data_IF_925019872504
#
_entry.id   IF_925019872504
#
_cell.length_a   1.000
_cell.length_b   1.000
_cell.length_c   1.000
_cell.angle_alpha   90.00
_cell.angle_beta   90.00
_cell.angle_gamma   90.00
#
_symmetry.space_group_name_H-M   'P 1'
#
loop_
_entity.id
_entity.type
_entity.pdbx_description
1 polymer ?
#
# COMPACT_ATOMS: atom_id res chain seq x y z
N UNK A 1 57.67 11.44 -42.43
CA UNK A 1 56.25 12.18 -42.16
C UNK A 1 55.78 11.41 -41.40
N UNK A 2 55.82 10.41 -41.86
CA UNK A 2 54.75 9.31 -40.54
C UNK A 2 55.31 9.15 -39.04
N UNK A 3 56.27 9.27 -38.78
CA UNK A 3 56.58 9.28 -37.77
C UNK A 3 56.94 10.09 -36.49
N UNK A 4 56.46 11.66 -37.11
CA UNK A 4 56.25 13.03 -36.47
C UNK A 4 55.10 12.61 -35.30
N UNK A 5 54.21 12.03 -36.34
CA UNK A 5 52.76 12.30 -35.75
C UNK A 5 51.88 11.27 -35.46
N UNK A 6 53.09 9.92 -34.93
CA UNK A 6 52.64 9.03 -34.10
C UNK A 6 52.66 9.88 -32.54
N UNK A 7 53.90 10.09 -32.19
CA UNK A 7 54.44 10.67 -30.90
C UNK A 7 53.92 11.58 -30.63
N UNK A 8 53.00 12.71 -31.17
CA UNK A 8 52.09 13.78 -30.70
C UNK A 8 50.96 13.35 -30.38
N UNK A 9 50.16 12.39 -30.63
CA UNK A 9 49.00 12.01 -30.61
C UNK A 9 49.17 10.98 -28.93
N UNK A 10 50.19 9.99 -28.91
CA UNK A 10 50.21 9.74 -27.70
C UNK A 10 50.38 10.78 -26.66
N UNK A 11 51.37 11.49 -27.05
CA UNK A 11 51.57 12.41 -25.51
C UNK A 11 50.27 13.08 -25.37
N UNK A 12 49.72 13.50 -26.08
CA UNK A 12 47.96 14.06 -25.70
C UNK A 12 47.09 13.38 -24.57
N UNK A 13 47.50 12.19 -25.50
CA UNK A 13 46.63 11.13 -24.40
C UNK A 13 47.49 10.58 -23.50
N UNK A 14 48.64 10.64 -22.92
CA UNK A 14 49.23 10.63 -21.50
C UNK A 14 48.93 11.95 -21.17
N UNK A 15 49.00 12.95 -21.46
CA UNK A 15 48.47 14.49 -21.00
C UNK A 15 46.96 14.27 -20.41
N UNK A 16 46.06 13.64 -21.24
CA UNK A 16 45.15 14.16 -20.91
C UNK A 16 44.78 12.75 -20.06
N UNK A 17 44.97 11.83 -19.60
CA UNK A 17 45.07 10.50 -18.65
C UNK A 17 45.75 11.25 -17.42
N UNK A 18 46.41 11.78 -17.63
CA UNK A 18 47.26 12.92 -16.32
C UNK A 18 46.06 13.67 -16.10
N UNK A 19 45.82 14.72 -16.59
CA UNK A 19 44.52 15.85 -15.98
C UNK A 19 43.58 15.31 -15.30
N UNK A 20 42.82 14.08 -15.77
CA UNK A 20 41.71 13.31 -15.42
C UNK A 20 42.20 12.65 -14.20
N UNK A 21 43.27 11.98 -14.02
CA UNK A 21 44.40 11.38 -12.87
C UNK A 21 43.71 12.60 -11.52
N UNK A 22 44.52 13.57 -11.90
CA UNK A 22 44.41 14.57 -11.14
C UNK A 22 43.30 15.20 -10.88
N UNK A 23 42.15 15.43 -11.42
CA UNK A 23 40.41 15.72 -11.37
C UNK A 23 40.14 14.68 -10.55
N UNK A 24 40.38 13.18 -10.80
CA UNK A 24 39.60 12.13 -9.97
C UNK A 24 40.49 11.99 -8.61
N UNK A 25 41.72 12.47 -8.58
CA UNK A 25 42.19 12.29 -7.25
C UNK A 25 41.81 13.78 -6.42
N UNK A 26 42.20 14.83 -7.17
CA UNK A 26 41.21 16.03 -6.49
C UNK A 26 39.74 15.74 -5.76
N UNK A 27 38.73 15.10 -6.43
CA UNK A 27 37.18 14.63 -6.60
C UNK A 27 37.54 13.90 -5.32
N UNK A 28 38.27 12.68 -5.24
CA UNK A 28 38.37 11.72 -4.18
C UNK A 28 38.47 12.51 -2.71
N UNK A 29 39.71 13.42 -2.93
CA UNK A 29 40.23 14.74 -1.76
C UNK A 29 39.02 15.03 -1.04
N UNK A 30 37.66 15.21 -1.62
CA UNK A 30 36.23 16.02 -1.20
C UNK A 30 35.35 14.99 -0.11
N UNK A 31 36.10 14.03 -0.91
CA UNK A 31 34.47 12.56 -0.41
C UNK A 31 34.56 12.69 0.74
N UNK A 32 36.04 12.34 1.56
CA UNK A 32 35.56 12.30 3.14
C UNK A 32 35.10 13.49 4.15
N UNK A 33 35.40 14.61 3.44
CA UNK A 33 35.23 16.01 3.89
C UNK A 33 33.36 16.16 3.76
N UNK A 34 32.46 15.19 3.09
CA UNK A 34 31.28 15.38 2.64
C UNK A 34 30.29 14.46 4.07
N UNK A 35 30.88 13.26 4.03
CA UNK A 35 30.40 12.19 4.85
C UNK A 35 30.76 12.88 6.77
N UNK A 36 30.71 14.39 7.01
CA UNK A 36 30.50 14.55 8.17
C UNK A 36 29.96 16.24 8.66
N UNK A 37 29.54 16.44 7.58
CA UNK A 37 29.04 17.87 7.48
C UNK A 37 27.24 18.56 8.00
N UNK A 38 26.99 17.52 7.85
CA UNK A 38 25.05 17.51 8.58
C UNK A 38 25.67 17.98 10.38
N UNK A 39 24.60 18.79 10.62
CA UNK A 39 24.81 18.96 11.98
C UNK A 39 23.10 18.48 12.68
N UNK A 40 22.86 17.69 13.38
CA UNK A 40 21.75 17.41 14.03
C UNK A 40 21.22 18.93 14.59
N UNK A 41 20.38 19.17 14.91
CA UNK A 41 19.71 20.63 15.75
C UNK A 41 17.93 19.99 15.84
N UNK A 42 17.76 20.65 16.96
CA UNK A 42 16.84 20.49 18.08
C UNK A 42 15.78 21.35 17.81
N UNK A 43 14.76 21.61 18.53
CA UNK A 43 13.76 23.28 18.90
C UNK A 43 12.87 22.28 19.37
N UNK A 44 12.60 23.09 20.66
CA UNK A 44 10.87 22.23 21.36
C UNK A 44 10.32 23.39 21.88
N UNK A 45 9.10 23.63 21.89
CA UNK A 45 8.11 24.46 22.16
C UNK A 45 6.93 23.67 23.24
N UNK A 46 6.62 24.79 23.91
CA UNK A 46 5.59 24.75 25.07
C UNK A 46 4.51 25.99 25.08
N UNK A 47 3.29 25.53 25.63
CA UNK A 47 2.34 26.61 25.68
C UNK A 47 0.60 26.14 26.11
N UNK A 48 0.11 26.94 25.99
CA UNK A 48 -1.72 26.56 26.42
C UNK A 48 -2.44 27.49 25.30
N UNK A 49 -3.30 26.36 24.53
CA UNK A 49 -4.25 26.86 23.47
C UNK A 49 -5.65 27.09 24.32
N UNK A 50 -6.43 28.54 23.79
CA UNK A 50 -7.73 28.54 24.59
C UNK A 50 -8.76 29.38 23.59
N UNK A 51 -9.86 28.62 23.49
CA UNK A 51 -10.80 29.10 22.32
C UNK A 51 -11.77 29.59 23.72
N UNK A 52 -12.10 30.81 23.17
CA UNK A 52 -12.75 31.84 23.88
C UNK A 52 -12.20 31.49 25.75
N UNK A 53 -13.64 31.37 26.44
CA UNK A 53 -13.33 30.96 27.96
C UNK A 53 -12.83 29.86 28.33
N UNK A 54 -12.55 28.85 27.50
CA UNK A 54 -12.63 27.49 27.45
C UNK A 54 -10.78 26.90 27.09
N UNK A 55 -10.47 26.59 27.85
CA UNK A 55 -9.31 25.16 27.31
C UNK A 55 -9.69 24.78 25.96
N UNK A 56 -8.61 24.60 24.86
CA UNK A 56 -8.78 23.92 23.71
C UNK A 56 -8.19 22.98 23.70
N UNK A 57 -8.84 21.96 24.41
CA UNK A 57 -8.26 20.97 24.29
C UNK A 57 -8.24 19.68 22.48
N UNK A 58 -7.22 18.59 22.49
CA UNK A 58 -7.35 18.07 21.48
C UNK A 58 -7.08 18.68 20.18
N UNK A 59 -6.56 19.96 20.24
CA UNK A 59 -5.64 20.67 19.20
C UNK A 59 -4.30 20.12 18.49
N UNK A 60 -4.74 19.97 17.40
CA UNK A 60 -3.26 19.52 16.73
C UNK A 60 -2.01 20.48 16.40
N UNK A 61 -0.71 20.20 16.83
CA UNK A 61 0.23 20.84 16.98
C UNK A 61 1.12 19.80 16.34
N UNK A 62 1.89 21.12 15.12
CA UNK A 62 3.14 19.75 14.32
C UNK A 62 4.35 20.85 14.20
N UNK A 63 5.43 20.54 14.57
CA UNK A 63 6.70 21.53 14.55
C UNK A 63 7.43 20.39 13.03
N UNK A 64 8.23 21.61 11.95
CA UNK A 64 8.45 21.87 11.14
C UNK A 64 9.34 22.09 10.69
N UNK A 65 10.68 22.01 9.67
CA UNK A 65 11.32 22.32 9.28
C UNK A 65 11.16 23.41 7.82
N UNK A 66 11.02 24.31 7.85
CA UNK A 66 10.96 25.38 6.81
C UNK A 66 12.04 25.27 5.84
N UNK A 67 11.71 24.68 4.90
CA UNK A 67 12.76 24.57 3.25
C UNK A 67 12.18 25.32 2.15
N UNK A 68 13.50 26.00 1.63
CA UNK A 68 12.83 26.93 0.74
C UNK A 68 12.84 26.30 -0.71
N UNK A 69 13.33 25.09 -0.73
CA UNK A 69 13.20 24.43 -2.30
C UNK A 69 12.90 23.14 -2.25
N UNK A 70 12.32 22.73 -0.86
CA UNK A 70 11.39 21.25 -0.47
C UNK A 70 10.41 21.55 0.08
N UNK A 71 9.72 20.19 0.65
CA UNK A 71 8.29 20.43 1.19
C UNK A 71 8.92 20.45 2.38
N UNK A 72 8.09 21.04 3.54
CA UNK A 72 8.84 21.21 5.16
C UNK A 72 8.69 19.87 5.43
N UNK A 73 9.95 19.48 6.11
CA UNK A 73 10.21 18.40 6.57
C UNK A 73 9.43 18.38 8.20
N UNK A 74 8.53 17.92 8.37
CA UNK A 74 7.88 17.46 10.14
C UNK A 74 8.81 16.69 10.73
N UNK A 75 9.00 17.49 11.92
CA UNK A 75 10.42 17.22 12.89
C UNK A 75 9.15 16.00 13.90
N UNK A 76 7.73 16.87 14.41
CA UNK A 76 7.16 16.27 15.73
C UNK A 76 5.65 16.77 15.20
N UNK A 77 4.75 15.69 15.92
CA UNK A 77 3.34 16.15 15.81
C UNK A 77 2.96 15.86 17.34
N UNK A 78 2.14 16.97 17.79
CA UNK A 78 1.53 16.61 19.07
C UNK A 78 -0.14 17.18 19.32
N UNK A 79 -0.96 16.58 20.27
CA UNK A 79 -2.22 17.12 20.53
C UNK A 79 -2.01 18.20 22.06
N UNK A 80 -3.11 19.34 22.22
CA UNK A 80 -3.08 19.42 23.44
C UNK A 80 -3.89 18.51 24.42
N UNK A 81 -3.62 18.87 25.59
CA UNK A 81 -4.59 17.99 26.68
C UNK A 81 -5.78 18.65 27.47
N UNK A 82 -6.18 17.81 28.13
CA UNK A 82 -7.76 18.55 28.38
C UNK A 82 -7.77 19.56 29.04
N UNK A 83 -6.41 20.25 29.50
CA UNK A 83 -6.20 21.88 29.91
C UNK A 83 -5.59 22.83 28.99
N UNK A 84 -5.80 22.39 27.50
CA UNK A 84 -5.66 22.87 26.60
C UNK A 84 -3.91 22.67 26.35
N UNK A 85 -2.65 22.45 27.46
CA UNK A 85 -1.57 22.59 27.43
C UNK A 85 -0.72 21.46 26.41
N UNK A 86 0.17 21.77 25.60
CA UNK A 86 1.01 20.96 24.75
C UNK A 86 2.54 21.43 25.01
N UNK A 87 3.33 20.48 24.63
CA UNK A 87 4.76 20.37 24.75
C UNK A 87 5.24 19.38 23.62
N UNK A 88 5.82 20.20 22.27
CA UNK A 88 6.32 19.47 21.31
C UNK A 88 8.29 19.29 20.74
N UNK A 89 8.70 18.62 20.75
CA UNK A 89 10.10 18.82 20.45
C UNK A 89 10.41 17.76 19.68
N UNK A 90 11.27 18.19 18.50
CA UNK A 90 11.63 17.01 17.40
C UNK A 90 13.24 17.49 16.83
N UNK A 91 13.79 16.85 15.96
CA UNK A 91 15.22 17.58 15.29
C UNK A 91 14.95 17.22 14.42
N UNK A 92 16.28 17.67 13.54
CA UNK A 92 16.74 17.26 12.15
C UNK A 92 18.03 17.33 12.17
N UNK A 93 18.28 16.68 10.64
CA UNK A 93 19.91 16.89 9.98
C UNK A 93 19.99 17.21 9.24
N UNK A 94 20.49 19.21 9.13
CA UNK A 94 20.95 19.73 8.30
C UNK A 94 22.30 20.15 8.20
N UNK A 95 22.59 20.85 7.15
CA UNK A 95 24.04 21.21 6.64
C UNK A 95 24.00 23.09 6.74
N UNK A 96 22.63 23.52 7.02
CA UNK A 96 22.65 25.20 7.66
C UNK A 96 21.78 24.47 8.75
N UNK A 97 21.47 25.86 9.67
CA UNK A 97 20.59 26.07 10.76
C UNK A 97 19.25 25.71 10.16
N UNK A 98 18.98 24.90 11.07
CA UNK A 98 17.27 25.01 10.76
C UNK A 98 16.25 26.29 10.44
N UNK A 99 15.19 26.49 10.04
CA UNK A 99 14.19 27.47 9.99
C UNK A 99 12.90 26.89 11.04
N UNK A 100 12.75 26.45 12.23
CA UNK A 100 11.65 26.02 12.99
C UNK A 100 10.49 26.41 12.61
N UNK A 101 9.78 25.97 12.56
CA UNK A 101 8.06 26.96 12.35
C UNK A 101 7.28 25.46 13.36
N UNK A 102 6.24 25.48 13.74
CA UNK A 102 4.78 24.96 14.40
C UNK A 102 3.38 25.66 13.90
N UNK A 103 2.58 24.88 13.89
CA UNK A 103 1.52 24.93 12.94
C UNK A 103 0.42 24.27 13.85
N UNK A 104 -0.60 25.47 14.40
CA UNK A 104 -1.72 25.62 15.10
C UNK A 104 -2.96 24.57 14.12
N UNK A 105 -3.76 23.85 14.59
CA UNK A 105 -4.61 22.98 13.32
C UNK A 105 -5.83 23.36 14.43
N UNK A 106 -6.47 24.34 14.08
CA UNK A 106 -7.89 24.73 14.98
C UNK A 106 -9.22 24.93 14.41
N UNK A 107 -10.04 24.35 15.02
CA UNK A 107 -11.65 25.02 14.22
C UNK A 107 -12.73 25.69 15.30
N UNK A 108 -11.86 26.61 16.43
CA UNK A 108 -12.41 27.41 17.63
C UNK A 108 -13.12 28.87 16.83
N UNK A 109 -14.14 28.49 16.90
CA UNK A 109 -15.21 29.64 16.13
C UNK A 109 -15.22 29.37 14.70
N UNK A 110 -15.20 28.09 14.09
CA UNK A 110 -14.98 28.39 12.56
C UNK A 110 -16.33 27.50 11.94
N UNK A 111 -17.30 27.43 13.18
CA UNK A 111 -18.29 26.12 12.82
C UNK A 111 -18.41 25.09 12.11
N UNK A 112 -19.16 24.96 10.52
CA UNK A 112 -19.01 23.83 9.79
C UNK A 112 -18.23 24.02 8.92
N UNK A 113 -17.00 24.40 8.84
CA UNK A 113 -16.32 24.47 7.44
C UNK A 113 -15.25 23.96 7.66
N UNK A 114 -14.98 23.61 6.12
CA UNK A 114 -14.53 21.95 5.49
C UNK A 114 -12.53 22.54 5.78
N UNK A 115 -11.93 21.91 6.30
CA UNK A 115 -10.37 22.72 6.29
C UNK A 115 -10.15 22.91 7.52
N UNK A 116 -8.79 22.84 8.34
CA UNK A 116 -8.94 23.11 10.01
C UNK A 116 -8.55 24.77 9.83
N UNK A 117 -8.64 25.66 10.15
CA UNK A 117 -8.03 27.26 10.62
C UNK A 117 -6.62 26.62 10.71
N UNK A 118 -5.36 27.06 10.69
CA UNK A 118 -3.75 26.61 10.28
C UNK A 118 -3.26 28.16 10.94
N UNK A 119 -2.54 28.12 11.66
CA UNK A 119 -1.59 29.17 12.52
C UNK A 119 -0.16 29.03 12.41
N UNK A 120 0.34 29.57 11.77
CA UNK A 120 2.05 29.54 11.54
C UNK A 120 2.66 30.18 12.67
N UNK A 121 3.79 29.32 13.32
CA UNK A 121 4.46 30.23 14.53
C UNK A 121 5.70 29.86 14.23
N UNK A 122 6.52 31.01 13.60
CA UNK A 122 7.91 31.15 13.63
C UNK A 122 8.77 30.97 15.06
N UNK A 123 9.69 29.70 14.99
CA UNK A 123 10.44 29.45 16.33
C UNK A 123 11.61 30.19 16.52
N UNK A 124 12.26 31.37 17.51
CA UNK A 124 13.46 31.80 16.86
C UNK A 124 14.42 31.47 17.22
N UNK A 125 15.55 31.72 16.41
CA UNK A 125 16.70 30.75 16.10
C UNK A 125 17.87 30.63 17.57
N UNK A 126 17.58 31.59 18.50
CA UNK A 126 17.87 31.47 19.94
C UNK A 126 17.76 30.13 20.49
N UNK A 127 16.73 29.95 20.08
CA UNK A 127 16.12 28.30 20.89
C UNK A 127 16.69 26.73 20.00
N UNK A 128 17.10 27.20 19.16
CA UNK A 128 17.84 26.27 17.94
C UNK A 128 19.07 25.33 19.12
N UNK A 129 18.80 23.94 19.30
CA UNK A 129 20.28 23.68 20.22
C UNK A 129 20.86 22.51 19.08
N UNK A 130 22.20 22.46 19.68
CA UNK A 130 22.77 21.65 18.53
C UNK A 130 22.70 20.08 19.43
N UNK A 131 22.19 18.67 18.87
CA UNK A 131 21.77 17.89 19.27
C UNK A 131 20.63 17.24 19.01
N UNK A 132 20.01 16.32 19.24
CA UNK A 132 18.51 15.55 19.25
C UNK A 132 17.94 16.01 20.28
N UNK A 133 18.19 16.64 21.19
CA UNK A 133 17.84 16.84 22.36
C UNK A 133 18.08 18.67 22.78
N UNK A 134 16.60 19.54 22.52
CA UNK A 134 16.57 21.30 22.81
C UNK A 134 16.89 20.84 24.44
N UNK A 135 18.24 21.71 24.96
CA UNK A 135 18.40 22.15 25.53
C UNK A 135 17.84 23.70 25.95
N UNK A 136 17.00 24.13 25.63
CA UNK A 136 15.86 25.36 25.48
C UNK A 136 14.45 24.95 25.13
N UNK A 137 13.52 25.50 25.94
CA UNK A 137 11.95 25.22 25.26
C UNK A 137 11.75 26.60 25.00
N UNK A 138 11.41 27.00 23.81
CA UNK A 138 10.23 28.16 23.36
C UNK A 138 9.03 27.92 24.38
N UNK A 139 8.68 28.78 25.27
CA UNK A 139 7.51 29.19 25.43
C UNK A 139 6.89 30.08 25.19
N UNK A 140 5.76 29.68 23.96
CA UNK A 140 4.63 30.61 23.22
C UNK A 140 3.84 31.06 24.23
N UNK A 141 3.56 31.18 25.76
CA UNK A 141 2.44 31.50 26.52
C UNK A 141 1.33 30.65 26.02
N UNK A 142 0.39 31.82 26.37
CA UNK A 142 -1.28 31.22 26.59
C UNK A 142 -1.53 32.28 24.93
N UNK A 143 -2.38 31.02 24.19
CA UNK A 143 -2.74 31.51 22.82
C UNK A 143 -4.28 31.54 22.31
N UNK A 144 -5.23 32.61 22.17
CA UNK A 144 -6.57 32.70 21.91
C UNK A 144 -7.20 32.40 20.52
N UNK A 145 -7.31 30.94 20.50
CA UNK A 145 -8.12 30.85 18.79
C UNK A 145 -8.97 31.41 18.30
N UNK A 146 -10.08 32.01 19.44
CA UNK A 146 -11.59 32.11 18.50
C UNK A 146 -11.02 33.96 17.92
N UNK A 147 -9.74 34.87 18.02
CA UNK A 147 -9.20 36.45 17.23
C UNK A 147 -8.71 35.22 15.61
N UNK A 148 -9.11 36.26 14.91
CA UNK A 148 -8.84 36.05 13.33
C UNK A 148 -7.11 36.59 13.25
N UNK A 149 -6.67 35.94 13.09
CA UNK A 149 -5.00 36.76 12.39
C UNK A 149 -4.70 36.68 11.45
N UNK A 150 -3.60 37.71 11.09
CA UNK A 150 -2.95 37.98 10.15
C UNK A 150 -2.33 36.87 9.73
N UNK A 151 -2.13 36.45 7.98
CA UNK A 151 -1.67 35.58 7.57
C UNK A 151 -1.98 34.17 8.22
N UNK A 152 -3.13 33.82 8.92
CA UNK A 152 -3.50 32.47 9.29
C UNK A 152 -4.35 32.10 7.74
N UNK A 153 -3.94 30.52 7.67
CA UNK A 153 -4.36 29.96 6.82
C UNK A 153 -5.64 28.93 6.68
N UNK A 154 -5.84 28.30 5.95
CA UNK A 154 -6.27 26.71 6.19
C UNK A 154 -5.92 25.96 5.17
N UNK A 155 -5.59 24.62 6.78
CA UNK A 155 -5.04 23.61 5.82
C UNK A 155 -6.72 22.32 5.01
N UNK A 156 -6.68 21.98 4.12
CA UNK A 156 -7.15 21.51 3.47
C UNK A 156 -6.71 19.94 3.14
N UNK A 157 -5.57 19.73 3.19
CA UNK A 157 -4.14 18.50 3.38
C UNK A 157 -4.55 17.82 4.50
N UNK A 158 -4.83 18.25 5.72
CA UNK A 158 -5.09 18.05 7.11
C UNK A 158 -6.42 18.08 7.39
N UNK A 159 -8.22 16.94 7.06
CA UNK A 159 -8.86 17.15 7.44
C UNK A 159 -8.89 16.53 9.03
N UNK A 160 -9.29 17.16 9.79
CA UNK A 160 -9.80 16.70 11.13
C UNK A 160 -11.34 17.03 11.38
N UNK A 161 -12.51 15.90 11.26
CA UNK A 161 -13.99 15.99 12.05
C UNK A 161 -14.67 17.08 12.08
N UNK A 162 -15.63 17.82 11.40
CA UNK A 162 -16.73 18.06 11.86
C UNK A 162 -17.16 16.91 13.17
N UNK A 163 -18.32 17.31 13.35
CA UNK A 163 -18.96 16.37 14.89
C UNK A 163 -19.69 14.96 13.99
N UNK A 164 -19.58 14.29 12.84
CA UNK A 164 -19.93 12.96 12.29
C UNK A 164 -18.71 11.94 12.57
N UNK A 165 -18.95 11.20 13.53
CA UNK A 165 -18.00 10.41 13.82
C UNK A 165 -18.08 9.33 12.80
N UNK A 166 -17.23 8.99 12.01
CA UNK A 166 -17.64 7.77 10.74
C UNK A 166 -17.68 6.61 11.29
N UNK A 167 -18.84 5.90 10.58
CA UNK A 167 -19.31 4.91 11.60
C UNK A 167 -18.95 3.32 10.37
N UNK A 168 -18.38 2.50 11.13
CA UNK A 168 -17.99 1.28 10.69
C UNK A 168 -19.57 0.40 10.04
N UNK A 169 -19.72 -0.04 8.57
CA UNK A 169 -20.61 -0.50 7.95
C UNK A 169 -21.79 -1.33 9.20
N UNK A 170 -22.40 -1.75 8.89
CA UNK A 170 -23.81 -2.44 9.69
C UNK A 170 -23.61 -2.00 11.48
N UNK A 171 -23.04 -1.41 11.83
CA UNK A 171 -22.85 -0.49 12.92
C UNK A 171 -21.66 -1.86 13.82
N UNK A 172 -20.99 -2.30 13.25
CA UNK A 172 -19.82 -2.79 13.84
C UNK A 172 -19.05 -2.22 14.38
N UNK A 173 -17.93 -2.71 15.39
CA UNK A 173 -16.84 -1.88 16.20
C UNK A 173 -16.10 -1.15 15.58
N UNK A 174 -15.49 0.17 15.94
CA UNK A 174 -14.19 0.69 14.84
C UNK A 174 -13.29 0.02 15.94
N UNK A 175 -11.98 0.26 15.91
CA UNK A 175 -10.57 0.55 16.35
C UNK A 175 -10.34 1.78 16.57
N UNK A 176 -10.87 2.24 17.63
CA UNK A 176 -10.40 3.92 18.34
C UNK A 176 -10.49 4.61 17.11
N UNK A 177 -11.43 4.71 15.95
CA UNK A 177 -11.87 5.20 15.02
C UNK A 177 -10.47 5.44 13.96
N UNK A 178 -9.78 4.59 14.36
CA UNK A 178 -8.45 4.46 13.18
C UNK A 178 -8.75 4.72 11.97
N UNK A 179 -8.15 5.42 11.55
CA UNK A 179 -8.41 5.29 9.35
C UNK A 179 -7.67 4.60 9.02
N UNK A 180 -7.69 4.07 8.01
CA UNK A 180 -6.97 2.56 7.43
C UNK A 180 -6.42 3.25 5.63
N UNK A 181 -6.01 2.93 5.29
CA UNK A 181 -5.69 2.94 3.45
C UNK A 181 -6.04 1.62 3.21
N UNK A 182 -7.09 1.01 2.46
CA UNK A 182 -7.31 -0.58 1.69
C UNK A 182 -6.09 -0.79 0.98
N UNK A 183 -4.63 0.17 0.51
CA UNK A 183 -3.82 -0.37 -0.47
C UNK A 183 -2.51 -0.41 0.87
N UNK A 184 -2.28 -0.11 1.74
CA UNK A 184 -1.38 0.06 2.76
C UNK A 184 -1.69 -1.62 3.77
N UNK A 185 -0.13 -2.25 3.80
CA UNK A 185 -0.34 -3.49 4.29
C UNK A 185 -0.97 -3.63 5.97
N UNK A 186 -1.28 -4.41 6.60
CA UNK A 186 -1.59 -4.40 8.24
C UNK A 186 -1.11 -3.18 8.77
N UNK A 187 -2.39 -1.83 8.60
CA UNK A 187 -2.89 -0.84 9.33
C UNK A 187 -3.56 -1.28 10.30
N UNK A 188 -4.52 -2.23 10.77
CA UNK A 188 -5.51 -2.81 11.61
C UNK A 188 -5.10 -3.70 12.34
N UNK A 189 -5.31 -4.04 13.37
CA UNK A 189 -5.03 -4.67 14.75
C UNK A 189 -5.85 -5.88 13.97
N UNK A 190 -5.42 -7.43 14.79
CA UNK A 190 -5.92 -8.68 14.74
C UNK A 190 -7.74 -8.41 14.62
N UNK A 191 -8.14 -9.06 13.98
CA UNK A 191 -9.97 -9.28 14.53
C UNK A 191 -10.74 -8.18 13.87
N UNK A 192 -9.93 -6.94 13.26
CA UNK A 192 -10.34 -5.72 12.52
C UNK A 192 -9.33 -5.73 11.09
N UNK A 193 -10.25 -5.03 10.12
CA UNK A 193 -9.87 -5.01 8.56
C UNK A 193 -10.30 -3.52 8.20
N UNK A 194 -9.71 -2.86 7.32
CA UNK A 194 -9.86 -2.03 6.61
C UNK A 194 -10.95 -1.74 5.83
N UNK A 195 -12.00 -1.21 6.27
CA UNK A 195 -13.39 -1.24 5.56
C UNK A 195 -14.14 0.44 5.49
N UNK A 196 -14.77 0.39 4.56
CA UNK A 196 -15.15 1.78 4.14
C UNK A 196 -16.62 2.22 5.18
N UNK A 197 -16.20 3.24 5.45
CA UNK A 197 -17.27 4.15 6.87
C UNK A 197 -18.25 4.81 5.73
N UNK A 198 -19.05 4.17 6.85
CA UNK A 198 -20.59 5.02 6.60
C UNK A 198 -20.25 6.38 6.70
N UNK A 199 -20.30 7.20 5.72
CA UNK A 199 -20.77 8.94 5.87
C UNK A 199 -21.99 8.95 6.18
N UNK A 200 -22.87 9.45 7.12
CA UNK A 200 -23.98 9.65 7.71
C UNK A 200 -24.37 10.90 7.15
N UNK A 201 -23.40 11.60 6.78
CA UNK A 201 -24.03 13.15 6.38
C UNK A 201 -23.12 13.56 4.67
N UNK A 202 -24.29 13.71 4.09
CA UNK A 202 -24.34 13.81 2.57
C UNK A 202 -23.69 15.51 2.17
N UNK A 203 -23.02 15.99 2.49
CA UNK A 203 -22.32 17.77 2.36
C UNK A 203 -21.10 17.09 2.52
N UNK A 204 -20.24 15.75 2.17
CA UNK A 204 -18.64 16.15 1.66
C UNK A 204 -18.99 16.07 0.03
N UNK A 205 -17.57 16.45 -0.57
CA UNK A 205 -17.44 16.70 -1.94
C UNK A 205 -17.09 15.23 -2.42
N UNK A 206 -17.34 14.45 -3.81
CA UNK A 206 -17.92 13.55 -3.94
C UNK A 206 -16.70 12.15 -4.27
N UNK A 207 -15.24 12.70 -3.85
CA UNK A 207 -14.38 11.64 -4.28
C UNK A 207 -13.56 11.15 -3.48
N UNK A 208 -13.39 10.83 -1.85
CA UNK A 208 -12.62 10.36 -1.18
C UNK A 208 -13.68 9.70 -0.51
N UNK A 209 -13.57 8.12 -0.31
CA UNK A 209 -14.06 7.16 0.50
C UNK A 209 -13.27 6.90 1.48
N UNK A 210 -13.82 7.45 3.11
CA UNK A 210 -13.64 7.42 4.20
C UNK A 210 -13.34 5.77 4.52
N UNK A 211 -12.18 4.81 4.76
CA UNK A 211 -12.10 4.14 5.22
C UNK A 211 -11.47 3.87 6.98
N UNK A 212 -11.65 3.03 7.91
CA UNK A 212 -11.73 2.83 9.17
C UNK A 212 -11.50 1.29 9.09
N UNK A 213 -10.67 0.99 10.80
CA UNK A 213 -9.85 -0.18 11.45
C UNK A 213 -11.41 -0.71 11.78
N UNK A 214 -11.95 -1.88 11.21
CA UNK A 214 -13.49 -2.16 11.73
C UNK A 214 -13.76 -3.40 12.01
N UNK A 215 -13.98 -4.20 12.84
CA UNK A 215 -14.54 -5.79 13.08
C UNK A 215 -15.12 -6.68 12.17
N UNK A 216 -14.53 -7.32 12.32
CA UNK A 216 -15.22 -8.43 11.27
C UNK A 216 -15.60 -10.26 12.13
N UNK A 217 -15.61 -9.96 12.97
CA UNK A 217 -16.43 -11.08 14.03
C UNK A 217 -17.55 -11.65 13.82
N UNK A 218 -18.45 -10.50 13.39
CA UNK A 218 -19.76 -10.61 13.02
C UNK A 218 -19.93 -10.50 11.38
N UNK A 219 -18.93 -10.64 10.23
CA UNK A 219 -18.81 -10.87 9.17
C UNK A 219 -19.28 -11.71 8.38
N UNK A 220 -20.18 -11.99 7.66
CA UNK A 220 -20.46 -13.17 6.76
C UNK A 220 -19.71 -13.34 5.73
N UNK A 221 -19.32 -14.58 5.29
CA UNK A 221 -18.61 -14.56 3.82
C UNK A 221 -19.50 -13.29 2.56
N UNK A 222 -20.36 -13.43 2.95
CA UNK A 222 -21.04 -12.83 1.68
C UNK A 222 -20.94 -10.58 1.95
N UNK A 223 -20.65 -10.65 2.81
CA UNK A 223 -19.71 -8.94 3.28
C UNK A 223 -18.46 -8.75 3.13
N UNK A 224 -17.56 -9.75 3.53
CA UNK A 224 -16.31 -10.04 2.87
C UNK A 224 -16.12 -9.60 1.48
N UNK A 225 -17.26 -10.94 0.35
CA UNK A 225 -17.42 -10.80 -0.57
C UNK A 225 -17.76 -9.17 -1.59
N UNK A 226 -18.67 -8.55 -0.92
CA UNK A 226 -19.18 -7.53 -0.93
C UNK A 226 -18.15 -5.78 -0.76
N UNK A 227 -17.96 -6.01 0.30
CA UNK A 227 -16.20 -5.02 0.52
C UNK A 227 -15.05 -5.02 -0.51
N UNK A 228 -14.62 -6.18 -0.87
CA UNK A 228 -13.28 -6.28 -1.67
C UNK A 228 -14.01 -5.94 -3.24
N UNK A 229 -15.60 -5.90 -3.28
CA UNK A 229 -16.25 -5.74 -4.81
C UNK A 229 -16.01 -7.16 -5.50
N UNK A 230 -15.80 -7.99 -4.96
CA UNK A 230 -15.81 -9.42 -5.74
C UNK A 230 -17.34 -9.57 -6.20
N UNK A 231 -18.43 -9.23 -5.31
CA UNK A 231 -19.79 -9.43 -5.89
C UNK A 231 -20.34 -7.98 -5.95
N UNK A 232 -21.52 -8.09 -6.98
CA UNK A 232 -21.87 -8.62 -8.19
C UNK A 232 -20.60 -8.80 -9.21
N UNK A 233 -19.41 -7.69 -8.87
CA UNK A 233 -18.49 -7.50 -10.32
C UNK A 233 -17.95 -8.35 -11.10
N UNK A 234 -17.57 -9.33 -9.97
CA UNK A 234 -16.68 -10.58 -10.48
C UNK A 234 -17.63 -12.39 -10.60
N UNK A 235 -18.24 -12.58 -9.24
CA UNK A 235 -18.83 -13.27 -9.12
C UNK A 235 -20.84 -12.85 -8.50
N UNK A 236 -21.20 -13.21 -9.46
CA UNK A 236 -22.56 -13.04 -9.89
C UNK A 236 -23.76 -13.34 -8.25
N UNK A 237 -23.12 -14.26 -7.43
CA UNK A 237 -23.46 -14.28 -6.45
C UNK A 237 -22.82 -14.40 -5.19
N UNK A 238 -23.02 -14.45 -3.72
CA UNK A 238 -21.97 -14.27 -2.83
C UNK A 238 -21.94 -16.05 -2.29
N UNK A 239 -20.88 -16.56 -2.04
CA UNK A 239 -20.89 -18.07 -1.68
C UNK A 239 -21.86 -18.32 -0.25
N UNK A 240 -22.40 -19.22 -0.04
CA UNK A 240 -23.37 -19.68 0.59
C UNK A 240 -23.01 -19.68 2.05
N UNK A 241 -21.28 -19.78 2.51
CA UNK A 241 -21.16 -20.12 3.63
C UNK A 241 -19.72 -19.96 4.07
N UNK A 242 -18.93 -19.13 4.93
CA UNK A 242 -17.45 -19.01 4.89
C UNK A 242 -17.40 -20.76 5.40
N UNK A 243 -15.58 -20.54 4.83
CA UNK A 243 -15.01 -21.96 5.06
C UNK A 243 -14.36 -21.74 6.71
N UNK A 244 -14.23 -23.10 7.57
CA UNK A 244 -13.44 -22.57 8.72
C UNK A 244 -12.10 -22.63 8.72
N UNK A 245 -11.72 -23.49 8.04
CA UNK A 245 -10.06 -23.06 7.51
C UNK A 245 -9.57 -23.24 6.65
N UNK A 246 -8.12 -23.26 6.06
CA UNK A 246 -7.48 -23.60 4.86
C UNK A 246 -6.05 -24.00 5.16
N UNK A 247 -5.85 -25.29 5.16
CA UNK A 247 -4.18 -25.70 5.20
C UNK A 247 -3.90 -25.68 3.87
N UNK A 248 -2.54 -24.82 4.20
CA UNK A 248 -1.82 -24.95 2.66
C UNK A 248 -0.96 -25.34 2.78
N UNK A 249 -0.50 -26.20 1.56
CA UNK A 249 0.71 -27.64 1.42
C UNK A 249 2.20 -26.40 1.93
N UNK A 250 2.70 -26.92 2.57
CA UNK A 250 4.02 -26.84 3.47
C UNK A 250 5.47 -26.92 2.01
N UNK A 251 6.47 -25.99 2.08
CA UNK A 251 7.88 -26.34 1.22
C UNK A 251 8.12 -27.66 1.28
N UNK A 252 7.76 -28.25 2.08
CA UNK A 252 8.50 -29.48 2.67
C UNK A 252 7.61 -30.18 4.09
N UNK A 253 8.21 -31.55 4.11
CA UNK A 253 7.11 -32.39 4.89
C UNK A 253 7.65 -32.04 6.78
N UNK A 254 8.82 -31.44 6.56
CA UNK A 254 9.33 -30.73 8.07
C UNK A 254 8.86 -29.11 8.37
N UNK A 255 8.20 -28.25 7.64
CA UNK A 255 8.25 -27.18 7.65
C UNK A 255 6.33 -26.77 8.29
N UNK A 256 6.44 -26.56 9.16
CA UNK A 256 5.05 -26.48 10.39
C UNK A 256 5.21 -24.85 9.35
N UNK A 257 3.41 -25.21 8.77
CA UNK A 257 2.51 -24.05 8.05
C UNK A 257 1.67 -23.53 8.95
N UNK A 258 0.88 -22.12 9.33
CA UNK A 258 0.20 -21.81 10.10
C UNK A 258 -1.09 -22.30 9.09
N UNK A 259 -2.03 -22.91 9.81
CA UNK A 259 -3.90 -23.15 8.91
C UNK A 259 -4.10 -21.49 8.73
N UNK A 260 -5.22 -21.01 7.78
CA UNK A 260 -5.33 -19.85 7.04
C UNK A 260 -6.95 -19.92 7.32
N UNK A 261 -7.04 -18.72 8.10
CA UNK A 261 -8.99 -18.24 8.37
C UNK A 261 -8.90 -17.08 7.39
N UNK A 262 -10.19 -16.83 7.06
CA UNK A 262 -10.98 -15.95 6.27
C UNK A 262 -10.49 -14.41 6.92
N UNK A 263 -9.98 -13.36 6.03
CA UNK A 263 -9.63 -12.32 6.75
C UNK A 263 -7.81 -11.96 7.00
N UNK A 264 -7.15 -13.23 7.03
CA UNK A 264 -5.89 -13.21 7.54
C UNK A 264 -5.12 -12.75 6.49
N UNK A 265 -3.80 -12.16 7.14
CA UNK A 265 -2.94 -11.27 6.17
C UNK A 265 -1.65 -12.51 6.90
N UNK A 266 -1.09 -13.57 5.85
CA UNK A 266 -0.19 -13.97 5.95
C UNK A 266 1.16 -13.63 5.51
N UNK A 267 2.17 -13.37 6.28
CA UNK A 267 3.07 -13.13 6.09
C UNK A 267 4.62 -14.30 6.35
N UNK A 268 5.02 -14.83 4.81
CA UNK A 268 5.84 -15.94 4.54
C UNK A 268 7.41 -15.56 4.12
N UNK A 269 8.23 -14.59 4.47
CA UNK A 269 9.12 -13.89 4.41
C UNK A 269 10.14 -14.90 4.76
N UNK A 270 10.23 -15.47 5.27
CA UNK A 270 11.14 -16.25 6.13
C UNK A 270 11.47 -17.70 5.15
N UNK A 271 10.46 -17.81 3.70
CA UNK A 271 10.35 -18.86 3.29
C UNK A 271 10.57 -18.62 1.92
N UNK A 272 11.58 -18.28 1.47
CA UNK A 272 12.59 -17.25 0.27
C UNK A 272 12.36 -18.04 -0.94
N UNK A 273 11.90 -19.64 -1.16
CA UNK A 273 11.30 -20.15 -2.54
C UNK A 273 10.26 -20.57 -2.49
N UNK A 274 9.14 -19.93 -1.64
CA UNK A 274 7.72 -19.90 -1.86
C UNK A 274 7.28 -19.17 -2.61
N UNK A 275 6.52 -19.65 -3.42
CA UNK A 275 6.42 -18.41 -4.70
C UNK A 275 4.73 -18.58 -5.27
N UNK A 276 3.94 -19.49 -4.76
CA UNK A 276 2.51 -19.92 -4.37
C UNK A 276 1.80 -20.68 -3.96
N UNK A 277 0.72 -20.62 -3.12
CA UNK A 277 -0.36 -20.96 -2.39
C UNK A 277 -0.62 -22.36 -2.93
N UNK A 278 -0.62 -23.53 -2.82
CA UNK A 278 -1.29 -24.18 -3.07
C UNK A 278 -2.55 -24.88 -1.78
N UNK A 279 -3.71 -25.04 -1.87
CA UNK A 279 -4.81 -25.40 -1.48
C UNK A 279 -4.39 -27.35 -0.66
N UNK A 280 -3.77 -27.71 0.57
CA UNK A 280 -3.71 -29.10 0.75
C UNK A 280 -5.23 -29.25 1.57
N UNK A 281 -5.55 -28.59 2.50
CA UNK A 281 -6.88 -29.31 2.79
C UNK A 281 -7.63 -28.23 2.92
N UNK A 282 -8.87 -28.22 2.59
CA UNK A 282 -10.57 -27.41 3.06
C UNK A 282 -11.07 -27.72 4.47
N UNK A 283 -11.39 -27.09 5.21
CA UNK A 283 -12.33 -27.42 6.42
C UNK A 283 -13.53 -26.27 6.67
N UNK A 284 -14.79 -27.07 6.50
CA UNK A 284 -16.05 -26.43 6.36
C UNK A 284 -16.69 -26.06 7.77
N UNK A 285 -17.59 -25.30 8.32
CA UNK A 285 -17.91 -24.86 9.21
C UNK A 285 -19.07 -25.67 9.64
N UNK A 286 -19.90 -26.56 8.62
CA UNK A 286 -20.64 -27.39 8.91
C UNK A 286 -20.18 -28.53 7.72
N UNK A 287 -20.80 -29.83 7.73
CA UNK A 287 -20.17 -30.92 7.19
C UNK A 287 -21.37 -30.42 5.64
N UNK A 288 -20.51 -30.94 4.47
CA UNK A 288 -21.17 -29.95 2.81
C UNK A 288 -22.05 -31.82 2.91
N UNK A 289 -23.26 -31.80 1.74
CA UNK A 289 -24.03 -32.83 1.73
C UNK A 289 -23.22 -33.45 1.15
N UNK A 290 -23.64 -35.48 1.84
CA UNK A 290 -23.09 -36.12 1.19
C UNK A 290 -23.64 -36.39 -0.50
N UNK A 291 -22.86 -37.39 -1.40
CA UNK A 291 -22.84 -37.46 -2.89
C UNK A 291 -22.57 -36.47 -3.15
N UNK A 292 -22.15 -36.62 -4.74
CA UNK A 292 -21.89 -35.64 -5.57
C UNK A 292 -20.74 -35.51 -5.80
N UNK A 293 -20.36 -34.46 -6.00
CA UNK A 293 -18.84 -33.79 -6.24
C UNK A 293 -18.56 -32.72 -6.08
N UNK A 294 -17.07 -32.19 -5.11
CA UNK A 294 -16.81 -31.11 -4.65
C UNK A 294 -15.35 -30.51 -5.73
N UNK A 295 -15.59 -28.96 -5.68
CA UNK A 295 -14.20 -28.50 -6.70
C UNK A 295 -14.08 -27.49 -6.27
N UNK A 296 -12.51 -27.45 -5.84
CA UNK A 296 -11.75 -26.05 -5.45
C UNK A 296 -11.38 -25.52 -6.10
N UNK A 297 -11.32 -24.53 -5.94
CA UNK A 297 -10.91 -23.08 -7.53
C UNK A 297 -10.52 -21.93 -6.18
N UNK A 298 -8.89 -21.80 -6.50
CA UNK A 298 -7.95 -20.81 -6.09
C UNK A 298 -8.21 -19.75 -6.51
N UNK A 299 -8.50 -18.54 -6.66
CA UNK A 299 -8.47 -17.53 -7.58
C UNK A 299 -7.23 -16.42 -6.64
N UNK A 300 -6.24 -16.42 -7.71
CA UNK A 300 -5.12 -15.27 -7.16
C UNK A 300 -5.37 -13.74 -7.82
N UNK A 301 -5.42 -12.71 -6.82
CA UNK A 301 -5.65 -11.27 -7.19
C UNK A 301 -6.78 -11.44 -8.10
N UNK A 302 -7.98 -11.67 -7.24
CA UNK A 302 -8.89 -11.63 -7.90
C UNK A 302 -9.64 -10.40 -8.78
N UNK A 303 -9.72 -10.05 -10.17
CA UNK A 303 -10.04 -9.18 -11.12
C UNK A 303 -11.26 -9.30 -12.13
N UNK A 304 -11.37 -9.06 -13.02
CA UNK A 304 -11.70 -9.33 -14.03
C UNK A 304 -11.09 -9.88 -15.25
N UNK A 305 -9.81 -9.80 -14.97
CA UNK A 305 -8.86 -10.85 -15.55
C UNK A 305 -8.28 -11.44 -14.27
N UNK A 306 -7.93 -12.39 -13.68
CA UNK A 306 -6.87 -12.48 -12.36
C UNK A 306 -5.83 -12.90 -12.47
N UNK A 307 -5.23 -12.69 -12.25
CA UNK A 307 -3.54 -13.23 -12.44
C UNK A 307 -3.16 -14.55 -12.30
N UNK A 308 -3.76 -15.50 -11.79
CA UNK A 308 -3.71 -17.05 -11.86
C UNK A 308 -5.07 -17.52 -11.00
N UNK A 309 -5.84 -18.88 -11.41
CA UNK A 309 -6.16 -19.40 -11.08
C UNK A 309 -6.22 -20.85 -11.09
N UNK A 310 -5.96 -21.60 -9.98
CA UNK A 310 -5.69 -23.12 -9.50
C UNK A 310 -7.33 -23.72 -9.55
N UNK A 311 -7.63 -24.44 -10.20
CA UNK A 311 -8.90 -25.66 -10.14
C UNK A 311 -8.65 -27.34 -10.09
N UNK A 312 -9.02 -27.82 -8.97
CA UNK A 312 -9.22 -29.11 -8.91
C UNK A 312 -10.45 -29.15 -8.51
N UNK A 313 -10.84 -30.81 -9.51
CA UNK A 313 -12.31 -30.62 -9.78
C UNK A 313 -12.87 -32.30 -9.65
N UNK A 314 -14.01 -32.66 -9.07
CA UNK A 314 -14.92 -33.71 -9.23
C UNK A 314 -13.47 -34.51 -7.87
N UNK A 315 -14.15 -34.19 -6.87
CA UNK A 315 -13.57 -34.41 -5.48
C UNK A 315 -14.94 -35.12 -4.93
N UNK A 316 -14.93 -36.54 -4.74
CA UNK A 316 -15.75 -37.23 -3.93
C UNK A 316 -16.49 -35.97 -2.68
N UNK A 317 -17.33 -35.99 -2.84
CA UNK A 317 -18.33 -35.39 -1.75
C UNK A 317 -18.95 -36.66 -0.61
N UNK A 318 -17.71 -36.77 0.55
CA UNK A 318 -18.08 -38.05 1.44
C UNK A 318 -18.85 -37.51 2.95
N UNK A 319 -19.62 -36.25 3.05
CA UNK A 319 -19.54 -35.61 4.27
C UNK A 319 -18.91 -35.32 5.47
N UNK A 320 -17.94 -35.39 5.19
CA UNK A 320 -17.10 -34.35 6.38
C UNK A 320 -16.79 -32.70 6.31
N UNK A 321 -16.17 -32.34 7.08
CA UNK A 321 -16.16 -31.24 7.09
C UNK A 321 -14.90 -31.13 6.71
N UNK A 322 -13.90 -31.88 6.69
CA UNK A 322 -12.19 -32.16 6.20
C UNK A 322 -12.21 -32.33 5.13
N UNK A 323 -12.16 -31.53 3.88
CA UNK A 323 -11.32 -32.21 2.33
C UNK A 323 -10.12 -32.09 1.94
N UNK A 324 -9.56 -33.26 1.83
CA UNK A 324 -8.26 -33.08 1.55
C UNK A 324 -8.05 -32.68 0.07
N UNK A 325 -7.56 -32.19 -0.28
CA UNK A 325 -7.04 -31.85 -1.48
C UNK A 325 -5.70 -32.99 -2.51
N UNK A 326 -5.84 -34.00 -2.68
CA UNK A 326 -4.51 -35.08 -2.99
C UNK A 326 -3.66 -34.30 -3.89
N UNK A 327 -2.52 -34.83 -4.03
CA UNK A 327 -0.79 -34.60 -4.61
C UNK A 327 -1.38 -35.51 -6.05
N UNK A 328 -1.63 -36.40 -6.00
CA UNK A 328 -2.37 -37.70 -7.40
C UNK A 328 -3.00 -37.66 -7.01
N UNK A 329 -4.06 -37.23 -8.05
CA UNK A 329 -5.47 -37.52 -8.50
C UNK A 329 -6.12 -38.26 -9.04
N UNK A 330 -7.17 -39.21 -8.66
CA UNK A 330 -7.49 -40.43 -9.28
C UNK A 330 -8.69 -40.40 -9.89
N UNK A 331 -9.23 -41.82 -10.51
CA UNK A 331 -9.98 -41.58 -11.14
C UNK A 331 -10.90 -40.61 -12.25
N UNK A 332 -12.31 -39.37 -11.62
CA UNK A 332 -12.48 -38.32 -12.70
C UNK A 332 -11.64 -37.26 -12.07
N UNK A 333 -11.27 -37.29 -11.44
CA UNK A 333 -10.70 -35.67 -10.52
C UNK A 333 -9.77 -35.26 -11.13
N UNK A 334 -9.69 -34.48 -11.53
CA UNK A 334 -8.71 -32.99 -12.38
C UNK A 334 -7.89 -32.20 -11.46
N UNK A 335 -6.72 -31.62 -12.43
CA UNK A 335 -6.77 -29.85 -12.45
C UNK A 335 -7.04 -29.47 -13.90
N UNK A 336 -7.37 -27.89 -13.84
CA UNK A 336 -7.06 -26.70 -14.48
C UNK A 336 -6.19 -25.68 -13.72
N UNK A 337 -5.50 -25.10 -14.89
CA UNK A 337 -4.94 -24.00 -14.27
C UNK A 337 -5.05 -23.25 -15.20
N UNK A 338 -5.39 -21.58 -14.83
CA UNK A 338 -4.85 -20.32 -15.68
C UNK A 338 -3.97 -19.54 -15.46
N UNK A 339 -2.99 -18.94 -15.90
CA UNK A 339 -2.25 -18.16 -15.30
C UNK A 339 -2.19 -17.01 -16.58
N UNK A 340 -2.28 -15.87 -15.83
CA UNK A 340 -1.91 -14.76 -17.03
C UNK A 340 -0.61 -14.27 -17.21
N UNK A 341 -0.06 -14.89 -18.26
CA UNK A 341 1.06 -14.59 -19.00
C UNK A 341 1.71 -13.20 -19.56
N UNK A 342 0.55 -12.40 -19.71
CA UNK A 342 0.63 -10.84 -19.94
C UNK A 342 0.82 -9.65 -19.04
N UNK A 343 0.53 -9.86 -17.97
CA UNK A 343 0.76 -9.40 -16.75
C UNK A 343 2.11 -9.69 -15.97
N UNK A 344 3.13 -8.44 -15.84
CA UNK A 344 4.12 -8.11 -14.98
C UNK A 344 4.10 -7.65 -14.14
N UNK A 345 4.73 -8.27 -12.97
CA UNK A 345 4.45 -7.73 -11.47
C UNK A 345 5.50 -6.43 -11.43
N UNK A 346 5.68 -5.98 -10.97
CA UNK A 346 6.58 -4.47 -11.00
C UNK A 346 7.61 -5.18 -9.56
N UNK A 347 9.45 -5.44 -10.13
CA UNK A 347 9.94 -6.18 -9.38
C UNK A 347 9.83 -5.18 -7.50
N UNK A 348 9.65 -6.03 -6.27
CA UNK A 348 10.02 -5.62 -5.17
C UNK A 348 10.33 -6.60 -4.16
N UNK A 349 10.75 -5.92 -3.22
CA UNK A 349 11.25 -6.64 -1.62
C UNK A 349 10.21 -7.75 -1.13
N UNK A 350 9.08 -7.45 -1.56
CA UNK A 350 7.93 -8.65 -1.16
C UNK A 350 6.77 -8.49 -1.99
N UNK A 351 6.19 -9.78 -2.45
CA UNK A 351 4.76 -9.64 -3.05
C UNK A 351 3.59 -9.71 -2.23
N UNK A 352 2.48 -9.07 -2.03
CA UNK A 352 1.54 -9.39 -1.49
C UNK A 352 0.55 -9.85 -2.28
N UNK A 353 -0.39 -10.83 -2.25
CA UNK A 353 -1.15 -11.61 -3.39
C UNK A 353 -2.47 -11.42 -2.06
N UNK A 354 -3.44 -10.99 -2.84
CA UNK A 354 -4.97 -11.74 -2.37
C UNK A 354 -5.28 -13.04 -2.71
N UNK A 355 -5.94 -13.78 -1.99
CA UNK A 355 -6.35 -15.22 -2.24
C UNK A 355 -7.76 -15.36 -1.56
N UNK A 356 -8.71 -15.97 -3.20
CA UNK A 356 -9.68 -16.53 -3.05
C UNK A 356 -10.34 -18.15 -3.20
N UNK A 357 -10.63 -18.63 -1.67
CA UNK A 357 -10.66 -20.01 -2.01
C UNK A 357 -11.88 -20.59 -2.46
N UNK A 358 -12.77 -21.04 -3.33
CA UNK A 358 -14.40 -20.90 -3.50
C UNK A 358 -14.37 -22.44 -3.90
N UNK A 359 -15.07 -23.03 -2.71
CA UNK A 359 -15.75 -24.56 -2.88
C UNK A 359 -16.85 -24.53 -3.72
N UNK A 360 -17.45 -25.39 -4.86
CA UNK A 360 -18.45 -25.86 -5.50
C UNK A 360 -18.97 -27.52 -5.37
N UNK A 361 -20.33 -27.18 -5.58
CA UNK A 361 -20.62 -28.79 -5.53
C UNK A 361 -21.82 -29.45 -6.68
N UNK A 362 -21.52 -29.71 -7.28
CA UNK A 362 -22.51 -30.57 -8.22
C UNK A 362 -22.53 -32.00 -8.32
N UNK A 363 -23.69 -32.49 -8.53
CA UNK A 363 -24.39 -34.19 -8.61
C UNK A 363 -23.83 -34.74 -9.55
N UNK A 364 -23.38 -34.29 -10.62
CA UNK A 364 -22.45 -35.41 -11.45
C UNK A 364 -20.78 -34.73 -11.85
N UNK A 365 -20.09 -35.46 -11.70
CA UNK A 365 -18.48 -34.86 -12.31
C UNK A 365 -19.08 -33.88 -13.47
N UNK A 366 -18.31 -32.91 -13.17
CA UNK A 366 -17.68 -31.58 -14.43
C UNK A 366 -16.70 -32.05 -15.34
N UNK A 367 -16.77 -31.50 -16.56
CA UNK A 367 -15.93 -32.00 -17.76
C UNK A 367 -15.08 -30.54 -17.89
N UNK A 368 -14.28 -30.18 -18.29
CA UNK A 368 -13.15 -29.16 -18.70
C UNK A 368 -12.67 -29.52 -20.26
N UNK A 369 -12.84 -29.04 -20.80
CA UNK A 369 -12.56 -28.88 -22.77
C UNK A 369 -11.30 -29.52 -23.28
N UNK A 370 -10.89 -31.12 -23.85
CA UNK A 370 -9.96 -31.56 -24.09
C UNK A 370 -9.31 -30.98 -25.76
N UNK A 371 -10.19 -29.76 -25.85
CA UNK A 371 -9.65 -29.38 -26.91
C UNK A 371 -7.86 -28.38 -26.89
N UNK A 372 -6.84 -29.22 -27.31
CA UNK A 372 -5.66 -29.00 -28.09
C UNK A 372 -5.02 -29.84 -27.68
N UNK A 373 -4.67 -31.10 -29.08
CA UNK A 373 -3.69 -32.00 -29.04
C UNK A 373 -2.34 -31.37 -29.50
N UNK A 374 -1.29 -31.56 -28.62
CA UNK A 374 0.47 -30.97 -28.83
C UNK A 374 0.63 -29.55 -28.28
N UNK A 375 0.58 -28.86 -26.99
CA UNK A 375 1.54 -27.66 -26.97
C UNK A 375 1.93 -27.55 -25.07
N UNK A 376 1.49 -29.37 -24.72
CA UNK A 376 2.05 -28.69 -23.04
C UNK A 376 1.75 -27.69 -21.89
N UNK A 377 0.17 -27.16 -22.60
CA UNK A 377 -0.64 -26.15 -21.81
C UNK A 377 -1.96 -27.25 -21.26
N UNK A 378 -2.11 -27.09 -20.32
CA UNK A 378 -3.56 -28.17 -19.94
C UNK A 378 -4.67 -27.56 -19.90
N UNK A 379 -6.17 -28.21 -19.65
CA UNK A 379 -7.20 -27.73 -19.86
C UNK A 379 -7.55 -26.44 -19.77
N UNK A 380 -7.99 -25.70 -20.88
CA UNK A 380 -8.27 -24.24 -20.91
C UNK A 380 -9.67 -24.23 -19.60
N UNK A 381 -9.38 -23.52 -18.82
CA UNK A 381 -10.26 -23.31 -17.66
C UNK A 381 -11.16 -22.30 -18.01
N UNK A 382 -10.48 -20.99 -18.81
CA UNK A 382 -11.35 -19.88 -19.42
C UNK A 382 -12.43 -20.12 -20.50
N UNK A 383 -12.06 -21.27 -21.09
CA UNK A 383 -12.96 -22.20 -21.96
C UNK A 383 -13.75 -20.65 -23.15
N UNK A 384 -12.76 -19.98 -23.37
CA UNK A 384 -12.59 -19.58 -24.29
C UNK A 384 -13.37 -17.55 -24.22
N UNK A 385 -13.97 -17.62 -22.82
CA UNK A 385 -14.16 -16.31 -21.92
C UNK A 385 -13.09 -15.21 -22.09
N UNK A 386 -12.96 -13.89 -21.83
CA UNK A 386 -11.51 -12.71 -21.46
C UNK A 386 -11.56 -12.21 -20.36
N UNK A 387 -13.06 -12.48 -19.45
CA UNK A 387 -12.64 -12.30 -17.97
C UNK A 387 -13.27 -13.30 -17.06
N UNK A 388 -13.31 -13.28 -16.38
CA UNK A 388 -13.67 -14.09 -15.02
C UNK A 388 -15.56 -14.06 -14.90
N UNK A 389 -16.41 -12.61 -14.97
CA UNK A 389 -17.50 -13.21 -14.98
C UNK A 389 -18.36 -13.82 -15.89
N UNK A 390 -17.55 -13.46 -17.39
CA UNK A 390 -17.85 -14.89 -18.43
C UNK A 390 -17.67 -16.34 -18.23
N UNK A 391 -16.65 -16.29 -17.39
CA UNK A 391 -16.09 -17.59 -17.28
C UNK A 391 -17.07 -18.19 -16.27
N UNK A 392 -17.75 -17.78 -14.97
CA UNK A 392 -18.56 -18.12 -14.18
C UNK A 392 -20.13 -18.10 -14.47
N UNK A 393 -19.92 -17.15 -15.33
CA UNK A 393 -21.72 -16.85 -15.70
C UNK A 393 -22.59 -18.00 -16.96
N UNK A 394 -21.42 -17.44 -17.79
CA UNK A 394 -21.79 -17.98 -19.32
C UNK A 394 -21.17 -19.12 -19.58
N UNK A 395 -19.82 -19.70 -19.46
CA UNK A 395 -19.07 -21.06 -19.28
C UNK A 395 -20.25 -21.92 -19.05
N UNK A 396 -19.64 -23.25 -19.94
CA UNK A 396 -20.35 -24.24 -19.52
C UNK A 396 -20.60 -24.86 -18.17
N UNK A 397 -18.85 -24.48 -17.96
CA UNK A 397 -18.21 -24.97 -16.89
C UNK A 397 -18.93 -24.14 -15.52
N UNK A 398 -18.74 -22.90 -15.60
CA UNK A 398 -19.83 -21.65 -14.59
C UNK A 398 -20.64 -22.08 -14.39
N UNK A 399 -21.98 -22.81 -15.77
CA UNK A 399 -23.20 -22.45 -15.33
C UNK A 399 -23.67 -24.34 -14.83
N UNK A 400 -22.60 -25.59 -14.89
CA UNK A 400 -23.05 -26.39 -14.06
C UNK A 400 -22.07 -26.13 -12.70
N UNK A 401 -21.09 -24.99 -12.67
CA UNK A 401 -20.62 -24.81 -10.78
C UNK A 401 -21.50 -24.23 -10.40
N UNK A 402 -22.34 -22.97 -10.79
CA UNK A 402 -23.55 -22.29 -9.89
C UNK A 402 -22.39 -21.01 -9.01
N UNK A 403 -23.71 -21.34 -7.89
CA UNK A 403 -23.16 -21.12 -6.52
C UNK A 403 -22.23 -21.38 -6.10
N UNK A 404 -20.93 -20.83 -5.32
CA UNK A 404 -20.47 -21.29 -4.36
C UNK A 404 -20.68 -21.76 -3.22
N UNK A 405 -20.57 -23.05 -2.57
CA UNK A 405 -21.46 -23.52 -1.47
C UNK A 405 -20.14 -23.12 0.04
N UNK A 406 -19.32 -22.67 -0.16
CA UNK A 406 -18.52 -22.23 0.86
C UNK A 406 -17.28 -21.44 0.26
N UNK A 407 -16.51 -20.80 0.77
CA UNK A 407 -15.76 -19.99 0.57
C UNK A 407 -14.63 -19.16 1.25
N UNK A 408 -13.47 -18.92 1.57
CA UNK A 408 -12.15 -17.74 2.11
C UNK A 408 -11.57 -17.12 1.55
N UNK A 409 -11.27 -15.97 1.97
CA UNK A 409 -10.86 -14.84 1.41
C UNK A 409 -9.33 -14.31 2.28
N UNK A 410 -8.36 -14.16 1.71
CA UNK A 410 -6.74 -14.02 2.68
C UNK A 410 -5.69 -13.22 1.43
N UNK A 411 -4.88 -12.99 2.87
CA UNK A 411 -3.57 -12.63 1.83
C UNK A 411 -2.80 -13.63 2.15
N UNK A 412 -1.54 -13.26 1.03
CA UNK A 412 -0.44 -13.68 1.13
C UNK A 412 0.94 -12.75 1.11
N UNK A 413 2.02 -12.77 1.71
CA UNK A 413 3.01 -12.00 1.35
C UNK A 413 4.12 -13.13 1.33
N UNK A 414 4.79 -12.97 0.22
CA UNK A 414 5.93 -13.59 -0.46
C UNK A 414 7.28 -13.17 -0.48
N UNK A 415 8.31 -13.64 -0.90
CA UNK A 415 9.69 -12.88 -0.86
C UNK A 415 9.59 -12.91 -2.75
N UNK A 416 9.32 -14.15 -2.89
CA UNK A 416 9.03 -14.60 -4.42
C UNK A 416 7.37 -14.44 -5.23
N UNK A 417 7.39 -14.57 -6.58
CA UNK A 417 6.12 -14.60 -7.29
C UNK A 417 6.15 -15.24 -7.88
N UNK A 418 5.32 -16.04 -8.49
CA UNK A 418 4.82 -17.22 -9.70
C UNK A 418 4.86 -16.32 -10.98
N UNK A 419 4.47 -15.01 -10.71
CA UNK A 419 4.43 -14.02 -12.12
C UNK A 419 5.88 -13.47 -12.36
N UNK A 420 5.89 -13.30 -13.88
CA UNK A 420 6.79 -12.65 -14.31
C UNK A 420 7.06 -11.45 -13.96
N UNK A 421 8.29 -10.89 -13.37
CA UNK A 421 8.87 -9.61 -13.22
C UNK A 421 9.51 -8.68 -13.67
N UNK A 422 9.05 -7.68 -13.62
CA UNK A 422 10.12 -6.19 -14.80
C UNK A 422 10.61 -5.30 -13.67
N UNK A 423 11.81 -4.98 -14.29
CA UNK A 423 12.46 -3.92 -13.48
C UNK A 423 12.23 -2.46 -13.86
N UNK A 424 11.86 -1.12 -13.02
CA UNK A 424 11.31 -0.09 -13.66
C UNK A 424 13.06 0.32 -13.09
N UNK A 425 13.70 0.12 -14.51
CA UNK A 425 14.92 1.08 -14.85
C UNK A 425 14.48 2.85 -14.70
N UNK A 426 15.11 3.12 -13.97
CA UNK A 426 15.42 4.88 -13.55
C UNK A 426 15.52 5.57 -14.80
N UNK A 427 16.09 5.02 -16.17
CA UNK A 427 16.35 5.65 -16.80
C UNK A 427 15.33 6.25 -18.35
N UNK A 428 14.54 6.17 -17.84
CA UNK A 428 13.36 6.78 -18.54
C UNK A 428 12.56 7.83 -17.64
N UNK A 429 12.70 7.94 -16.65
CA UNK A 429 12.50 9.24 -15.76
C UNK A 429 13.36 10.27 -16.38
N UNK A 430 14.53 9.34 -16.24
CA UNK A 430 15.73 10.61 -16.36
C UNK A 430 16.28 11.05 -17.44
N UNK A 431 14.91 10.19 -18.61
CA UNK A 431 15.26 11.01 -20.05
C UNK A 431 14.36 12.26 -20.39
N UNK A 432 13.02 11.90 -19.43
CA UNK A 432 12.12 13.20 -19.88
C UNK A 432 12.28 14.03 -19.38
N UNK A 433 13.59 13.95 -17.86
CA UNK A 433 13.66 15.23 -17.31
C UNK A 433 14.84 15.75 -17.76
N UNK A 434 16.17 15.09 -18.41
CA UNK A 434 16.76 15.53 -19.52
C UNK A 434 16.77 16.40 -20.81
N UNK A 435 15.75 16.03 -21.16
CA UNK A 435 15.09 16.40 -22.03
C UNK A 435 14.24 18.21 -21.95
N UNK A 436 13.92 18.18 -20.80
CA UNK A 436 12.88 19.64 -20.56
C UNK A 436 14.17 20.51 -19.57
N UNK A 437 15.02 19.30 -18.85
CA UNK A 437 15.98 20.56 -18.06
C UNK A 437 17.27 21.03 -19.74
N UNK A 438 17.66 20.37 -20.63
CA UNK A 438 17.80 20.61 -21.69
C UNK A 438 17.40 21.72 -22.36
N UNK A 439 16.22 21.25 -22.74
CA UNK A 439 15.49 22.98 -23.47
C UNK A 439 15.32 23.82 -22.59
N UNK A 440 15.06 23.92 -21.22
CA UNK A 440 15.53 25.20 -20.55
C UNK A 440 16.54 25.59 -20.65
N UNK A 441 17.70 25.13 -20.26
CA UNK A 441 19.53 25.60 -20.62
C UNK A 441 19.20 25.82 -21.92
N UNK A 442 18.83 25.63 -22.99
CA UNK A 442 18.63 26.53 -24.78
C UNK A 442 18.11 27.32 -24.38
N UNK A 443 16.89 27.67 -24.02
CA UNK A 443 16.14 28.76 -24.05
C UNK A 443 16.80 29.92 -22.87
N UNK A 444 17.43 29.15 -21.88
CA UNK A 444 18.31 30.03 -21.10
C UNK A 444 19.47 30.57 -21.99
N UNK A 445 20.04 30.13 -22.37
CA UNK A 445 21.61 30.43 -23.24
C UNK A 445 21.23 31.43 -24.56
N UNK A 446 19.80 30.89 -25.40
CA UNK A 446 18.92 31.67 -26.83
C UNK A 446 18.59 33.41 -25.77
N UNK A 447 18.47 33.30 -24.44
CA UNK A 447 17.72 34.93 -23.35
C UNK A 447 19.36 35.35 -23.36
N UNK A 448 20.64 35.14 -23.07
CA UNK A 448 21.64 35.77 -22.30
C UNK A 448 22.41 36.31 -23.72
N UNK A 449 22.16 35.23 -24.83
CA UNK A 449 22.83 35.74 -26.00
C UNK A 449 22.01 36.86 -26.87
N UNK A 450 20.77 36.80 -26.44
CA UNK A 450 19.93 37.96 -27.16
C UNK A 450 20.23 39.10 -26.16
N UNK A 451 20.92 39.05 -24.93
CA UNK A 451 20.78 40.42 -24.24
C UNK A 451 22.39 40.53 -23.97
N UNK A 452 23.14 40.08 -24.94
CA UNK A 452 24.66 40.63 -25.39
C UNK A 452 24.66 41.04 -26.96
N UNK A 453 23.88 41.12 -27.26
CA UNK A 453 23.14 41.93 -28.34
C UNK A 453 22.79 43.12 -29.19
N UNK A 454 22.20 44.21 -27.58
CA UNK A 454 21.46 44.86 -27.40
C UNK A 454 22.37 46.05 -26.91
#
# INVERSE_FOLDING_TARGET
MCHLIHGTVQHYHDLQLYFISMLVLLLLSFVPLAAGLGRTQSVGVRGTLICNDKPAADVEVKLYDEDKLSPDELMASGRTDAQGHFMIQGHADEFTSIEPKFNIYHDCDDGIMPCQRKITIHVPDQYISSGETPKKIFDFGTFQLAGKYAGETRDCLHPYYTNAVPQCPQNSLSFDHDRCDPRRRSQCPSGFTCRRGNDTDRFVLPELPIYLCCETASMSIGDWFAEYLLTPSIFPQPPLAMLNSIEMRPLDANTAFPVVHTGDEMVLLTYPHYTTAMVQNVEFMSPPLQDGFLHVMTVIEPSSKPLAMFFVYNLKSVGYNRLPVPDTLQGLSGRASYVDNSTSVIKQDSYRSQYVVLVYRTNNPVLIGQNQIFTGQGPDLMAGCTDMKCMVSNSVLGKELGQPVAASIFHITTKQTLFQTVEIISDNLTQAATNVAGHLLIICIAYLLYFELL
#
